data_IF_588756755445
#
_entry.id   IF_588756755445
#
_cell.length_a   1.000
_cell.length_b   1.000
_cell.length_c   1.000
_cell.angle_alpha   90.00
_cell.angle_beta   90.00
_cell.angle_gamma   90.00
#
_symmetry.space_group_name_H-M   'P 1'
#
loop_
_entity.id
_entity.type
_entity.pdbx_description
1 polymer ?
#
# COMPACT_ATOMS: atom_id res chain seq x y z
N UNK A 1 -14.56 -9.80 -5.00
CA UNK A 1 -14.11 -8.46 -5.80
C UNK A 1 -13.18 -7.77 -4.78
N UNK A 2 -11.97 -7.36 -4.90
CA UNK A 2 -11.48 -6.82 -3.76
C UNK A 2 -11.14 -5.21 -4.44
N UNK A 3 -11.68 -4.05 -3.68
CA UNK A 3 -11.60 -2.66 -3.85
C UNK A 3 -10.13 -2.34 -4.15
N UNK A 4 -10.40 -1.16 -5.23
CA UNK A 4 -8.83 -0.37 -5.17
C UNK A 4 -9.13 0.78 -3.87
N UNK A 5 -7.59 0.37 -2.94
CA UNK A 5 -7.61 1.71 -1.46
C UNK A 5 -6.59 2.44 -2.11
N UNK A 6 -7.53 3.16 -2.34
CA UNK A 6 -6.58 4.65 -2.69
C UNK A 6 -5.78 5.79 -1.40
N UNK A 7 -5.04 6.21 -2.09
CA UNK A 7 -4.13 6.91 -1.44
C UNK A 7 -4.75 7.85 -0.38
N UNK A 8 -6.03 8.60 -0.70
CA UNK A 8 -6.32 9.32 0.32
C UNK A 8 -6.52 8.98 1.90
N UNK A 9 -7.49 7.45 1.49
CA UNK A 9 -7.60 6.29 2.51
C UNK A 9 -6.08 6.32 3.37
N UNK A 10 -5.04 5.46 2.64
CA UNK A 10 -3.75 5.40 3.58
C UNK A 10 -3.05 6.45 3.93
N UNK A 11 -3.13 7.60 3.62
CA UNK A 11 -2.39 8.93 4.59
C UNK A 11 -3.06 8.87 5.84
N UNK A 12 -4.41 8.41 6.24
CA UNK A 12 -4.88 8.81 7.43
C UNK A 12 -4.74 7.47 8.29
N UNK A 13 -3.55 6.43 7.80
CA UNK A 13 -3.37 4.95 8.58
C UNK A 13 -1.84 5.44 8.97
N UNK A 14 -0.81 5.08 10.15
CA UNK A 14 -0.04 4.42 10.82
C UNK A 14 1.00 4.03 10.25
N UNK A 15 2.08 4.45 9.74
CA UNK A 15 3.00 3.07 9.39
C UNK A 15 2.92 2.21 9.52
N UNK A 16 2.78 1.47 10.76
CA UNK A 16 2.11 0.05 10.86
C UNK A 16 1.55 -0.69 10.49
N UNK A 17 0.02 0.51 10.51
CA UNK A 17 -1.40 -0.29 9.90
C UNK A 17 -0.98 -0.16 8.71
N UNK A 18 -0.37 0.50 7.14
CA UNK A 18 0.08 0.24 6.30
C UNK A 18 1.00 -1.29 6.10
N UNK A 19 2.01 -1.24 6.95
CA UNK A 19 3.02 -2.04 6.63
C UNK A 19 2.10 -3.54 6.98
N UNK A 20 1.06 -3.59 8.15
CA UNK A 20 0.06 -4.83 8.12
C UNK A 20 -0.74 -4.92 6.87
N UNK A 21 -1.25 -3.81 6.45
CA UNK A 21 -2.02 -3.62 5.43
C UNK A 21 -1.26 -4.95 3.99
N UNK A 22 0.11 -4.17 3.96
CA UNK A 22 0.83 -4.31 2.81
C UNK A 22 0.90 -5.88 2.97
N UNK A 23 1.45 -6.44 4.21
CA UNK A 23 1.55 -8.24 4.26
C UNK A 23 0.20 -8.89 3.80
N UNK A 24 -1.02 -7.75 4.32
CA UNK A 24 -2.56 -8.87 4.03
C UNK A 24 -2.26 -8.99 2.56
N UNK A 25 -2.17 -8.15 1.88
CA UNK A 25 -2.36 -7.87 0.26
C UNK A 25 -1.74 -8.60 -0.10
N UNK A 26 -0.36 -8.74 0.46
CA UNK A 26 0.57 -9.72 -0.50
C UNK A 26 0.02 -11.23 -0.60
N UNK A 27 -0.43 -11.23 0.78
CA UNK A 27 -1.17 -12.67 1.03
C UNK A 27 -2.41 -12.95 0.15
N UNK A 28 -3.00 -12.68 0.21
CA UNK A 28 -3.87 -11.77 -1.06
C UNK A 28 -3.63 -12.02 -2.31
N UNK A 29 -2.72 -11.80 -2.87
CA UNK A 29 -2.17 -11.94 -4.37
C UNK A 29 -1.58 -13.12 -4.74
N UNK A 30 -0.88 -13.74 -3.72
CA UNK A 30 -0.62 -14.87 -4.12
C UNK A 30 -1.81 -15.94 -3.86
N UNK A 31 -2.84 -16.02 -3.72
CA UNK A 31 -4.05 -16.43 -3.54
C UNK A 31 -4.75 -15.84 -5.27
N UNK A 32 -4.38 -14.65 -5.49
CA UNK A 32 -5.42 -14.36 -6.57
C UNK A 32 -5.18 -14.92 -8.35
N UNK A 33 -6.04 -14.94 -8.77
CA UNK A 33 -5.85 -15.38 -10.26
C UNK A 33 -5.26 -14.83 -11.12
N UNK A 34 -4.22 -15.13 -11.94
CA UNK A 34 -3.46 -13.98 -12.81
C UNK A 34 -4.16 -13.53 -14.11
N UNK A 35 -3.99 -12.33 -13.81
CA UNK A 35 -5.02 -11.65 -14.77
C UNK A 35 -6.38 -11.50 -14.78
N UNK A 36 -6.31 -11.08 -13.52
CA UNK A 36 -8.17 -10.88 -12.39
C UNK A 36 -7.91 -9.64 -12.24
N UNK A 37 -9.17 -8.79 -12.23
CA UNK A 37 -9.86 -7.78 -11.90
C UNK A 37 -8.69 -7.78 -10.34
N UNK A 38 -9.05 -8.51 -9.35
CA UNK A 38 -8.76 -8.42 -7.76
C UNK A 38 -7.63 -8.47 -7.72
N UNK A 39 -6.44 -8.65 -8.81
CA UNK A 39 -4.83 -9.30 -8.82
C UNK A 39 -4.33 -7.84 -9.29
N UNK A 40 -5.28 -7.20 -10.00
CA UNK A 40 -4.63 -5.56 -10.66
C UNK A 40 -5.21 -4.81 -9.34
N UNK A 41 -6.28 -4.75 -8.66
CA UNK A 41 -6.08 -3.99 -7.84
C UNK A 41 -5.85 -4.70 -6.57
N UNK A 42 -5.35 -5.73 -6.29
CA UNK A 42 -3.88 -6.09 -4.88
C UNK A 42 -2.51 -5.10 -5.10
N UNK A 43 -2.37 -5.54 -6.55
CA UNK A 43 -1.47 -4.54 -6.94
C UNK A 43 -1.14 -2.97 -6.90
N UNK A 44 -2.21 -2.47 -7.51
CA UNK A 44 -2.45 -0.96 -7.09
C UNK A 44 -2.41 -0.54 -5.94
N UNK A 45 -3.35 -1.00 -5.17
CA UNK A 45 -3.13 -0.98 -3.70
C UNK A 45 -2.10 -0.69 -2.76
N UNK A 46 -0.84 -1.88 -3.40
CA UNK A 46 0.21 -2.13 -3.04
C UNK A 46 1.19 -1.11 -3.31
N UNK A 47 1.68 -0.46 -4.44
CA UNK A 47 1.80 0.58 -5.00
C UNK A 47 1.70 1.87 -4.29
N UNK A 48 0.03 1.99 -4.37
CA UNK A 48 -0.24 2.93 -3.30
C UNK A 48 0.43 3.17 -1.73
N UNK A 49 0.35 2.00 -1.27
CA UNK A 49 0.87 2.13 0.38
C UNK A 49 2.52 2.28 0.24
N UNK A 50 3.50 1.80 -1.03
CA UNK A 50 4.50 1.94 -0.96
C UNK A 50 4.98 4.13 -1.46
N UNK A 51 4.27 3.76 -2.41
CA UNK A 51 4.21 5.88 -2.12
C UNK A 51 3.43 6.52 -1.40
N UNK A 52 2.91 6.18 -0.69
CA UNK A 52 2.35 6.87 0.92
C UNK A 52 3.92 6.76 2.07
N UNK A 53 4.30 5.62 1.74
CA UNK A 53 5.84 5.27 2.72
C UNK A 53 6.69 6.26 2.04
N UNK A 54 6.69 6.15 1.18
CA UNK A 54 8.38 6.74 0.31
C UNK A 54 7.51 8.62 0.65
N UNK A 55 6.92 8.68 0.37
CA UNK A 55 6.39 10.57 0.65
C UNK A 55 6.63 10.73 2.25
N UNK A 56 6.31 10.13 3.26
CA UNK A 56 6.54 10.06 5.07
C UNK A 56 7.62 10.43 5.01
N UNK A 57 8.83 9.59 4.34
CA UNK A 57 10.02 9.29 4.52
C UNK A 57 10.71 10.45 3.74
N UNK A 58 10.50 10.62 2.42
CA UNK A 58 11.05 12.23 1.65
C UNK A 58 10.51 13.35 2.55
N UNK A 59 9.44 13.24 3.04
CA UNK A 59 8.89 14.27 4.00
C UNK A 59 9.68 14.39 5.40
N UNK A 60 10.14 13.27 6.04
CA UNK A 60 10.51 13.58 7.47
C UNK A 60 11.73 14.50 6.94
N UNK A 61 12.31 15.75 7.76
CA UNK A 61 13.33 16.39 7.76
C UNK A 61 14.18 15.80 8.47
N UNK A 62 15.49 15.81 7.39
CA UNK A 62 16.35 15.05 7.71
C UNK A 62 16.84 15.83 9.07
N UNK A 63 17.46 15.22 10.22
CA UNK A 63 17.72 15.77 10.93
C UNK A 63 18.82 16.72 11.05
N UNK A 64 19.55 17.84 10.74
CA UNK A 64 20.39 18.51 10.56
C UNK A 64 21.62 17.57 9.68
N UNK A 65 22.35 17.87 8.28
CA UNK A 65 23.47 17.86 8.25
C UNK A 65 24.19 19.10 9.38
#
# INVERSE_FOLDING_TARGET
>A
MHPIITIIILEGMSDTDLLTLYDALWRALIQSDIGSADRRNILASMENIENVLHRRQTWWPSPGR
#
